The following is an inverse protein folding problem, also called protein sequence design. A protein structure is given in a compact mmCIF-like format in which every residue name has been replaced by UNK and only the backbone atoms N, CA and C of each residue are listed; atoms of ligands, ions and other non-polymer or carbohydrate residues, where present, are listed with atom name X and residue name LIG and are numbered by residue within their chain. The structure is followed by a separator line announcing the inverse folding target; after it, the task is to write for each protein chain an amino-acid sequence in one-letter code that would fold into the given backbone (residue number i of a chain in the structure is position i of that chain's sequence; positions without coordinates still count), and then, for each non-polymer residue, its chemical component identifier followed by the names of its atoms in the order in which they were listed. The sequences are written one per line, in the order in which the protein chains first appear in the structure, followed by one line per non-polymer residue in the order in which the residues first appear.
data_IF_354462789365
#
_entry.id   IF_354462789365
#
_cell.length_a   1.000
_cell.length_b   1.000
_cell.length_c   1.000
_cell.angle_alpha   90.00
_cell.angle_beta   90.00
_cell.angle_gamma   90.00
#
_symmetry.space_group_name_H-M   'P 1'
#
loop_
_entity.id
_entity.type
_entity.pdbx_description
1 polymer ?
#
# COMPACT_ATOMS: atom_id res chain seq x y z
N UNK A 1 16.01 -12.88 -3.36
CA UNK A 1 14.83 -13.50 -4.63
C UNK A 1 13.60 -12.85 -4.83
N UNK A 2 12.92 -12.25 -5.93
CA UNK A 2 11.96 -12.10 -5.88
C UNK A 2 11.35 -13.27 -6.50
N UNK A 3 9.83 -14.12 -6.08
CA UNK A 3 9.38 -15.38 -5.86
C UNK A 3 9.24 -14.84 -7.45
N UNK A 4 9.55 -16.19 -8.04
CA UNK A 4 8.99 -16.25 -9.65
C UNK A 4 7.40 -16.56 -9.36
N UNK A 5 6.71 -15.98 -10.10
CA UNK A 5 5.37 -16.44 -10.10
C UNK A 5 5.05 -17.66 -10.21
N UNK A 6 4.28 -18.18 -9.82
CA UNK A 6 3.57 -19.62 -10.25
C UNK A 6 2.38 -19.54 -11.23
N UNK A 7 2.44 -20.57 -11.96
CA UNK A 7 1.52 -20.51 -12.85
C UNK A 7 0.17 -20.25 -13.03
N UNK A 8 -0.31 -20.41 -11.72
CA UNK A 8 -1.35 -19.91 -11.37
C UNK A 8 -1.30 -18.39 -11.19
N UNK A 9 -0.61 -17.91 -11.51
CA UNK A 9 -0.75 -16.22 -11.50
C UNK A 9 -0.69 -15.50 -10.16
N UNK A 10 0.21 -16.75 -8.62
CA UNK A 10 0.35 -16.12 -7.44
C UNK A 10 1.17 -15.46 -7.65
N UNK A 11 1.64 -14.71 -6.68
CA UNK A 11 2.76 -13.84 -5.96
C UNK A 11 2.80 -13.75 -4.63
N UNK A 12 4.24 -13.88 -4.29
CA UNK A 12 4.57 -13.87 -2.76
C UNK A 12 5.23 -13.34 -2.37
N UNK A 13 5.12 -12.27 -1.49
CA UNK A 13 6.33 -11.38 -1.03
C UNK A 13 6.65 -11.37 0.83
N UNK A 14 7.38 -11.21 1.17
CA UNK A 14 7.92 -11.16 2.30
C UNK A 14 9.12 -10.20 2.62
N UNK A 15 8.68 -9.11 3.81
CA UNK A 15 9.63 -8.52 4.09
C UNK A 15 9.77 -8.39 5.76
N UNK A 16 11.13 -8.42 6.55
CA UNK A 16 11.31 -8.23 7.90
C UNK A 16 10.99 -6.60 8.31
N UNK A 17 10.17 -6.55 9.08
CA UNK A 17 10.29 -5.11 9.82
C UNK A 17 10.92 -4.77 11.18
N UNK A 18 11.87 -4.61 11.91
CA UNK A 18 11.78 -4.19 13.24
C UNK A 18 10.77 -3.65 13.97
N UNK A 19 9.50 -3.58 13.64
CA UNK A 19 8.29 -3.05 14.66
C UNK A 19 7.14 -4.21 15.13
N UNK A 20 6.47 -4.13 15.97
CA UNK A 20 5.48 -4.52 16.68
C UNK A 20 4.56 -5.29 15.09
N UNK A 21 3.89 -6.18 15.05
CA UNK A 21 2.90 -6.40 14.15
C UNK A 21 1.47 -5.38 14.11
N UNK A 22 1.37 -5.11 15.37
CA UNK A 22 0.18 -3.87 15.46
C UNK A 22 0.70 -2.38 15.02
N UNK A 23 1.72 -1.86 15.15
CA UNK A 23 2.11 -1.05 14.26
C UNK A 23 2.23 -0.89 12.83
N UNK A 24 2.43 -2.37 12.04
CA UNK A 24 2.79 -2.02 11.10
C UNK A 24 1.05 -2.51 10.32
N UNK A 25 0.49 -2.99 11.05
CA UNK A 25 -0.98 -3.24 10.39
C UNK A 25 -1.38 -1.92 11.20
N UNK A 26 -1.14 -0.81 11.79
CA UNK A 26 -1.81 0.18 12.02
C UNK A 26 -1.29 1.33 10.62
N UNK A 27 -0.24 1.25 10.04
CA UNK A 27 0.37 1.84 8.63
C UNK A 27 -0.99 1.59 7.46
N UNK A 28 -1.69 0.13 7.58
CA UNK A 28 -2.86 -0.28 6.74
C UNK A 28 -4.14 0.43 7.15
N UNK A 29 -4.33 0.36 8.39
CA UNK A 29 -5.98 0.66 8.68
C UNK A 29 -5.90 1.93 8.34
N UNK A 30 -5.03 3.15 8.63
CA UNK A 30 -5.09 4.36 8.59
C UNK A 30 -4.59 5.01 7.27
N UNK A 31 -6.13 5.67 6.25
CA UNK A 31 -6.02 6.06 5.43
C UNK A 31 -5.13 7.24 5.24
N UNK A 32 -4.39 8.48 6.18
CA UNK A 32 -4.12 9.28 6.31
C UNK A 32 -2.25 8.78 6.26
N UNK A 33 -2.17 7.53 7.14
CA UNK A 33 -0.71 6.74 6.74
C UNK A 33 -0.54 6.62 5.62
N UNK A 34 -1.71 5.32 5.06
CA UNK A 34 -1.24 4.89 3.71
C UNK A 34 -1.35 5.79 2.65
N UNK A 35 -1.43 6.50 2.74
CA UNK A 35 -1.55 8.04 1.76
C UNK A 35 -0.08 8.24 1.34
N UNK A 36 0.80 8.20 2.72
CA UNK A 36 2.17 8.55 2.94
C UNK A 36 3.38 7.65 2.00
N UNK A 37 2.78 6.49 1.91
CA UNK A 37 4.07 5.22 1.44
C UNK A 37 2.82 4.41 0.24
N UNK A 38 2.33 4.43 0.12
CA UNK A 38 1.34 3.31 -0.97
C UNK A 38 1.76 3.87 -2.03
N UNK A 39 2.14 3.07 -3.43
CA UNK A 39 2.16 3.00 -4.37
C UNK A 39 4.19 3.15 -4.49
N UNK A 40 4.19 3.65 -6.11
CA UNK A 40 5.29 3.41 -6.10
C UNK A 40 6.27 4.89 -5.44
N UNK A 41 7.83 4.84 -5.47
CA UNK A 41 8.52 6.00 -4.43
C UNK A 41 8.11 7.27 -5.59
N UNK A 42 7.84 8.05 -4.34
CA UNK A 42 7.73 9.29 -4.99
C UNK A 42 6.05 10.27 -5.21
N UNK A 43 5.66 9.03 -5.26
CA UNK A 43 3.95 8.88 -5.53
C UNK A 43 3.22 9.48 -4.05
N UNK A 44 2.24 10.24 -4.24
CA UNK A 44 1.38 10.90 -3.06
C UNK A 44 -0.02 10.53 -3.45
N UNK A 45 -0.98 9.66 -2.70
CA UNK A 45 -2.29 9.46 -2.45
C UNK A 45 -3.22 10.58 -1.67
N UNK A 46 -4.03 10.21 -2.53
CA UNK A 46 -5.57 11.29 -1.81
C UNK A 46 -6.65 9.99 -1.63
N UNK A 47 -7.14 9.70 -0.84
CA UNK A 47 -8.00 8.91 -0.09
C UNK A 47 -9.61 9.41 -0.16
N UNK A 48 -9.92 9.14 -1.26
CA UNK A 48 -11.11 10.06 -1.42
C UNK A 48 -12.39 9.00 -0.47
N UNK A 49 -12.34 7.62 -0.36
CA UNK A 49 -13.36 6.23 0.42
C UNK A 49 -12.35 5.47 1.33
N UNK A 50 -12.05 4.95 2.49
CA UNK A 50 -11.63 4.32 3.36
C UNK A 50 -12.25 3.52 4.48
N UNK A 51 -12.80 2.09 3.61
CA UNK A 51 -13.63 1.86 5.13
C UNK A 51 -13.01 0.50 5.33
N UNK A 52 -12.21 0.73 6.35
CA UNK A 52 -11.39 -0.22 6.94
C UNK A 52 -12.35 -1.50 7.32
N UNK A 53 -13.39 -2.27 6.91
CA UNK A 53 -13.74 -3.12 7.39
C UNK A 53 -13.94 -4.33 5.98
N UNK A 54 -14.25 -5.40 6.43
CA UNK A 54 -14.56 -6.68 5.68
C UNK A 54 -15.68 -5.84 4.81
N UNK A 55 -15.29 -6.01 3.52
CA UNK A 55 -16.01 -5.80 2.28
C UNK A 55 -16.23 -3.83 2.28
N UNK A 56 -15.40 -3.84 2.85
CA UNK A 56 -15.10 -2.07 3.16
C UNK A 56 -14.54 -1.50 1.41
N UNK A 57 -14.67 -0.46 0.93
CA UNK A 57 -14.27 0.00 -0.02
C UNK A 57 -13.26 1.19 0.28
N UNK A 58 -12.04 0.62 -0.83
CA UNK A 58 -11.16 1.99 -0.54
C UNK A 58 -11.29 2.61 -1.78
N UNK A 59 -11.26 4.14 -2.19
CA UNK A 59 -11.10 4.89 -3.24
C UNK A 59 -10.16 5.72 -3.17
N UNK A 60 -9.02 6.14 -3.73
CA UNK A 60 -7.88 6.68 -3.92
C UNK A 60 -7.44 7.37 -5.47
N UNK A 61 -6.88 8.64 -5.26
CA UNK A 61 -6.16 9.05 -6.39
C UNK A 61 -4.73 9.28 -6.42
N UNK A 62 -4.13 8.47 -7.27
CA UNK A 62 -2.80 7.90 -6.79
C UNK A 62 -2.05 9.27 -7.49
N UNK A 63 -1.38 10.54 -6.56
CA UNK A 63 -0.41 11.89 -7.77
C UNK A 63 0.82 11.22 -8.11
N UNK A 64 1.34 10.73 -9.46
CA UNK A 64 2.65 10.61 -9.68
C UNK A 64 2.94 11.70 -9.37
N UNK A 65 4.80 11.61 -8.87
CA UNK A 65 5.62 12.78 -9.22
C UNK A 65 5.69 13.49 -10.12
N UNK A 66 4.81 14.60 -10.18
CA UNK A 66 5.06 15.62 -11.21
C UNK A 66 6.78 15.32 -11.56
N UNK A 67 6.75 14.78 -13.23
CA UNK A 67 8.11 14.24 -14.08
C UNK A 67 8.47 15.82 -14.48
N UNK A 68 8.86 16.76 -13.77
CA UNK A 68 9.45 18.17 -14.12
C UNK A 68 10.88 17.24 -15.02
N UNK A 69 10.93 17.17 -16.15
CA UNK A 69 12.10 16.73 -17.16
C UNK A 69 11.84 17.40 -18.46
#
# INVERSE_FOLDING_TARGET
MPTQPTADGVFTTGRLFHFPPAQVFATFADADRLATWWGPDGSSNTFELFEFKQRGRWKFVMHEPDCTH
#
